data_IF_705419919767
#
_entry.id   IF_705419919767
#
_cell.length_a   1.000
_cell.length_b   1.000
_cell.length_c   1.000
_cell.angle_alpha   90.00
_cell.angle_beta   90.00
_cell.angle_gamma   90.00
#
_symmetry.space_group_name_H-M   'P 1'
#
loop_
_entity.id
_entity.type
_entity.pdbx_description
1 polymer ?
#
# COMPACT_ATOMS: atom_id res chain seq x y z
N UNK A 1 1.11 6.02 10.28
CA UNK A 1 2.47 6.26 9.61
C UNK A 1 3.21 5.46 9.75
N UNK A 2 4.02 5.71 8.29
CA UNK A 2 4.80 4.15 7.46
C UNK A 2 5.88 4.60 8.17
N UNK A 3 6.42 3.21 9.35
CA UNK A 3 8.08 3.38 9.28
C UNK A 3 8.87 2.28 8.32
N UNK A 4 9.98 2.52 7.52
CA UNK A 4 10.57 1.20 7.09
C UNK A 4 12.21 1.66 6.28
N UNK A 5 12.44 1.20 5.54
CA UNK A 5 13.26 1.41 4.63
C UNK A 5 13.35 1.94 2.98
N UNK A 6 13.72 1.53 2.17
CA UNK A 6 14.19 2.26 0.33
C UNK A 6 12.43 1.91 0.01
N UNK A 7 12.08 0.52 0.29
CA UNK A 7 10.71 0.26 0.09
C UNK A 7 9.72 1.08 0.16
N UNK A 8 9.71 1.44 1.59
CA UNK A 8 8.50 2.68 2.25
C UNK A 8 8.70 4.16 1.80
N UNK A 9 10.58 4.44 1.69
CA UNK A 9 11.11 5.65 1.05
C UNK A 9 10.33 5.42 -0.25
N UNK A 10 10.47 4.70 -1.12
CA UNK A 10 9.52 4.77 -2.41
C UNK A 10 7.99 4.96 -2.84
N UNK A 11 7.32 5.60 -1.39
CA UNK A 11 6.04 6.30 -1.40
C UNK A 11 5.03 5.13 -1.78
N UNK A 12 5.24 4.16 -3.12
CA UNK A 12 3.83 3.88 -3.58
C UNK A 12 3.12 2.66 -2.65
N UNK A 13 3.74 1.54 -2.38
CA UNK A 13 2.41 1.45 -1.56
C UNK A 13 1.69 2.04 -0.27
N UNK A 14 2.52 3.03 -0.04
CA UNK A 14 1.84 4.30 1.02
C UNK A 14 0.93 4.68 0.52
N UNK A 15 1.53 5.80 -0.87
CA UNK A 15 0.53 6.21 -1.56
C UNK A 15 -0.81 5.85 -1.60
N UNK A 16 -0.66 4.38 -2.25
CA UNK A 16 -2.24 3.24 -1.96
C UNK A 16 -3.10 3.02 -1.33
N UNK A 17 -2.25 3.26 -0.10
CA UNK A 17 -3.23 3.06 1.07
C UNK A 17 -3.95 4.56 1.12
N UNK A 18 -2.77 5.65 1.17
CA UNK A 18 -3.90 6.81 1.39
C UNK A 18 -4.51 6.78 0.57
N UNK A 19 -4.74 6.54 -1.07
CA UNK A 19 -5.99 6.60 -2.04
C UNK A 19 -7.18 6.05 -1.70
N UNK A 20 -6.84 4.96 -1.16
CA UNK A 20 -7.86 4.00 -0.70
C UNK A 20 -8.49 4.86 0.77
N UNK A 21 -7.90 5.16 1.85
CA UNK A 21 -8.76 6.10 2.96
C UNK A 21 -9.37 7.83 2.31
N UNK A 22 -8.73 8.10 1.55
CA UNK A 22 -9.15 9.16 1.19
C UNK A 22 -10.69 9.17 0.27
N UNK A 23 -10.44 8.38 -0.58
CA UNK A 23 -11.83 7.66 -1.46
C UNK A 23 -12.79 6.99 -0.48
N UNK A 24 -12.23 6.12 0.64
CA UNK A 24 -13.30 5.61 1.10
C UNK A 24 -13.49 6.70 2.30
N UNK A 25 -13.12 7.06 2.96
CA UNK A 25 -13.44 8.28 4.20
C UNK A 25 -13.06 9.36 3.73
N UNK A 26 -13.73 10.07 2.88
CA UNK A 26 -13.94 11.73 2.60
C UNK A 26 -14.06 12.72 3.60
N UNK A 27 -14.94 11.93 4.58
CA UNK A 27 -15.19 12.93 5.80
C UNK A 27 -14.28 12.95 7.30
N UNK A 28 -13.57 11.90 7.06
CA UNK A 28 -12.63 11.95 7.76
C UNK A 28 -11.22 12.64 7.93
N UNK A 29 -10.16 13.08 8.02
CA UNK A 29 -9.34 13.94 8.58
C UNK A 29 -8.11 12.86 8.86
N UNK A 30 -7.56 12.11 8.27
CA UNK A 30 -6.65 11.18 8.29
C UNK A 30 -5.35 11.49 8.11
N UNK A 31 -4.64 11.77 8.52
CA UNK A 31 -2.92 12.24 8.45
C UNK A 31 -1.97 11.30 8.46
N UNK A 32 -1.29 11.03 7.20
CA UNK A 32 0.07 10.14 6.74
C UNK A 32 1.22 10.88 6.72
N UNK A 33 2.04 9.78 7.39
CA UNK A 33 3.39 10.54 7.68
C UNK A 33 4.46 8.67 6.89
N UNK A 34 4.95 9.30 6.13
CA UNK A 34 6.31 8.04 5.22
C UNK A 34 7.34 8.40 6.18
N UNK A 35 7.84 7.64 6.67
CA UNK A 35 9.15 7.45 7.81
C UNK A 35 9.75 6.44 7.18
N UNK A 36 10.06 6.13 5.96
CA UNK A 36 11.07 5.04 4.81
C UNK A 36 11.96 5.90 4.73
N UNK A 37 13.50 5.36 5.14
CA UNK A 37 14.82 5.92 4.50
C UNK A 37 15.39 4.63 3.68
N UNK A 38 16.10 5.18 2.53
CA UNK A 38 16.53 3.87 1.93
C UNK A 38 17.75 3.64 2.74
N UNK A 39 18.24 1.64 2.82
CA UNK A 39 19.47 0.95 3.37
C UNK A 39 18.76 0.85 4.98
N UNK A 40 17.63 1.57 5.23
CA UNK A 40 17.54 1.39 7.10
C UNK A 40 17.51 -0.43 7.46
N UNK A 41 18.19 -0.52 8.53
CA UNK A 41 17.97 -1.58 9.26
C UNK A 41 17.52 -1.22 10.70
N UNK A 42 16.68 -1.91 11.68
CA UNK A 42 16.04 -1.48 13.00
C UNK A 42 17.21 -0.52 13.36
N UNK A 43 17.85 -0.62 13.57
CA UNK A 43 18.36 0.25 14.59
C UNK A 43 18.97 1.87 13.97
N UNK A 44 18.89 1.81 12.28
CA UNK A 44 18.44 3.18 12.21
C UNK A 44 17.19 4.16 11.86
N UNK A 45 16.06 3.05 12.28
CA UNK A 45 15.30 3.65 12.45
C UNK A 45 15.01 4.12 13.95
N UNK A 46 15.94 3.05 15.00
CA UNK A 46 15.51 3.51 16.24
C UNK A 46 16.01 5.12 16.38
N UNK A 47 17.54 5.16 15.79
CA UNK A 47 18.59 6.28 15.99
C UNK A 47 17.48 7.41 15.16
N UNK A 48 16.77 7.46 14.68
CA UNK A 48 15.74 8.80 14.06
C UNK A 48 14.34 8.61 14.45
N UNK A 49 14.26 7.57 15.35
CA UNK A 49 12.97 7.69 15.87
C UNK A 49 11.71 9.15 16.90
N UNK A 50 13.14 9.50 17.57
CA UNK A 50 12.83 10.83 18.32
C UNK A 50 12.26 12.49 16.99
N UNK A 51 13.31 12.26 16.23
CA UNK A 51 13.57 13.39 15.36
C UNK A 51 12.01 13.35 14.07
N UNK A 52 11.87 11.65 13.73
CA UNK A 52 11.18 11.38 12.20
C UNK A 52 10.05 10.76 12.99
N UNK A 53 9.43 10.11 13.88
CA UNK A 53 8.38 9.52 13.86
C UNK A 53 7.56 9.88 15.68
N UNK A 54 8.18 10.04 16.61
CA UNK A 54 7.47 10.85 18.03
C UNK A 54 7.03 11.74 17.55
N UNK A 55 7.33 13.01 17.03
CA UNK A 55 7.06 14.53 16.80
C UNK A 55 5.62 14.30 16.42
N UNK A 56 5.49 13.24 15.65
CA UNK A 56 4.06 13.30 14.84
C UNK A 56 2.97 12.45 15.87
N UNK A 57 2.95 11.94 17.22
CA UNK A 57 1.92 11.40 18.05
C UNK A 57 1.08 10.50 17.06
N UNK A 58 1.52 9.05 16.07
CA UNK A 58 1.27 8.82 15.59
C UNK A 58 0.35 7.68 16.58
N UNK A 59 -1.65 7.10 16.16
CA UNK A 59 -2.01 6.47 16.17
C UNK A 59 -1.83 4.51 15.85
N UNK A 60 -1.11 4.66 14.74
CA UNK A 60 -0.83 3.52 13.98
C UNK A 60 -0.26 3.57 13.18
N UNK A 61 1.80 2.53 14.01
CA UNK A 61 2.83 2.71 13.22
C UNK A 61 2.89 1.22 12.68
N UNK A 62 3.18 1.27 10.95
CA UNK A 62 3.39 0.40 9.90
C UNK A 62 4.69 -0.36 10.14
N UNK A 63 5.39 -1.20 10.32
CA UNK A 63 7.54 -1.52 10.22
C UNK A 63 7.39 -2.01 9.42
N UNK A 64 8.23 -1.86 8.89
CA UNK A 64 8.75 -2.35 7.28
C UNK A 64 10.17 -2.66 7.11
N UNK A 65 10.25 -3.55 8.38
CA UNK A 65 12.03 -3.68 8.19
C UNK A 65 12.44 -5.25 8.05
N UNK A 66 13.60 -5.38 7.76
CA UNK A 66 14.63 -6.81 7.88
C UNK A 66 15.27 -7.33 6.53
N UNK A 67 14.66 -6.59 5.41
CA UNK A 67 15.57 -6.91 4.17
C UNK A 67 16.98 -6.40 4.37
N UNK A 68 17.46 -5.52 4.81
CA UNK A 68 18.78 -5.11 5.19
C UNK A 68 19.19 -5.43 6.22
N UNK A 69 18.57 -5.91 7.03
CA UNK A 69 19.33 -6.26 8.64
C UNK A 69 19.77 -7.67 8.28
N UNK A 70 19.34 -8.30 7.54
CA UNK A 70 19.75 -10.01 7.16
C UNK A 70 21.17 -9.73 6.22
N UNK A 71 21.45 -8.59 5.68
CA UNK A 71 23.29 -8.50 5.17
C UNK A 71 22.92 -9.02 4.05
N UNK A 72 21.76 -9.94 3.32
CA UNK A 72 22.17 -9.96 1.98
C UNK A 72 23.12 -11.40 1.72
N UNK A 73 22.93 -12.29 2.93
CA UNK A 73 23.96 -13.41 2.88
C UNK A 73 22.81 -14.35 3.60
N UNK A 74 23.25 -15.85 3.89
CA UNK A 74 22.76 -17.28 4.70
C UNK A 74 22.36 -16.79 6.76
N UNK A 75 21.90 -17.02 6.75
CA UNK A 75 21.45 -17.25 8.07
C UNK A 75 22.66 -17.10 9.19
N UNK A 76 22.74 -15.94 9.55
CA UNK A 76 24.03 -15.22 10.89
C UNK A 76 23.15 -14.93 11.99
N UNK A 77 23.59 -15.97 13.21
CA UNK A 77 23.02 -16.20 14.56
C UNK A 77 23.31 -14.25 15.19
N UNK A 78 24.38 -13.66 15.14
CA UNK A 78 24.80 -12.87 15.46
C UNK A 78 24.33 -11.38 15.19
N UNK A 79 24.04 -11.44 13.37
CA UNK A 79 23.14 -10.49 12.71
C UNK A 79 22.02 -10.55 13.13
N UNK A 80 20.86 -11.95 13.42
CA UNK A 80 19.97 -12.23 13.84
C UNK A 80 19.52 -11.83 14.95
N UNK A 81 20.25 -12.17 15.96
CA UNK A 81 19.97 -11.73 17.57
C UNK A 81 20.29 -10.13 17.49
N UNK A 82 21.22 -9.29 16.79
CA UNK A 82 21.31 -7.93 16.61
C UNK A 82 19.60 -7.26 16.00
N UNK A 83 19.28 -7.68 14.95
CA UNK A 83 17.30 -7.91 14.42
C UNK A 83 16.60 -7.78 15.40
N UNK A 84 16.61 -9.19 16.35
CA UNK A 84 15.89 -9.23 17.15
C UNK A 84 15.98 -7.86 18.02
N UNK A 85 17.03 -7.95 19.00
CA UNK A 85 17.33 -6.67 19.96
C UNK A 85 16.85 -5.41 19.52
N UNK A 86 17.25 -5.25 18.50
CA UNK A 86 17.04 -3.46 17.59
C UNK A 86 15.26 -3.62 17.24
N UNK A 87 14.26 -4.43 16.94
CA UNK A 87 13.11 -4.54 16.53
C UNK A 87 12.39 -4.59 18.02
N UNK A 88 12.64 -5.63 18.88
CA UNK A 88 12.14 -5.79 20.06
C UNK A 88 12.44 -4.12 20.77
N UNK A 89 13.03 -3.57 20.85
CA UNK A 89 13.14 -2.03 21.40
C UNK A 89 12.57 -0.96 20.98
N UNK A 90 12.55 -0.98 19.33
CA UNK A 90 11.42 -0.63 18.56
C UNK A 90 9.61 -0.52 19.03
N UNK A 91 9.43 -2.24 19.03
CA UNK A 91 8.23 -2.22 19.36
C UNK A 91 7.99 -1.91 21.07
N UNK A 92 8.93 -1.22 21.87
CA UNK A 92 9.14 -0.56 23.21
C UNK A 92 8.74 0.88 22.89
N UNK A 93 9.29 1.46 22.32
CA UNK A 93 9.23 2.40 21.77
C UNK A 93 8.25 3.14 21.18
N UNK A 94 7.63 2.38 20.73
CA UNK A 94 6.08 2.21 19.61
C UNK A 94 5.32 2.21 20.97
N UNK A 95 5.61 1.03 22.02
CA UNK A 95 4.12 1.39 23.06
C UNK A 95 4.14 2.43 23.76
N UNK A 96 5.72 3.07 24.29
CA UNK A 96 5.74 4.46 25.11
C UNK A 96 5.00 5.42 24.66
N UNK A 97 4.83 5.39 23.13
CA UNK A 97 4.11 6.69 22.12
C UNK A 97 2.74 6.42 22.40
N UNK A 98 2.37 5.55 23.06
CA UNK A 98 0.48 4.86 23.12
C UNK A 98 0.33 4.71 21.82
N UNK A 99 0.90 3.93 20.69
CA UNK A 99 0.88 4.01 19.39
C UNK A 99 0.16 2.24 19.53
N UNK A 100 -0.02 1.69 18.57
CA UNK A 100 -0.41 0.73 17.85
C UNK A 100 0.99 0.43 16.83
N UNK A 101 1.51 -1.18 17.20
CA UNK A 101 2.60 -1.34 15.93
C UNK A 101 1.61 -2.18 14.74
N UNK A 102 1.92 -2.29 13.87
CA UNK A 102 1.41 -3.19 12.80
C UNK A 102 2.46 -3.38 11.89
N UNK A 103 3.18 -4.89 12.57
CA UNK A 103 4.35 -5.11 11.97
C UNK A 103 4.27 -5.64 10.53
N UNK A 104 4.90 -5.40 9.64
CA UNK A 104 4.76 -6.40 8.15
C UNK A 104 6.44 -7.23 8.20
N UNK A 105 5.92 -8.17 8.15
CA UNK A 105 7.00 -9.13 7.50
C UNK A 105 7.68 -8.91 6.05
N UNK A 106 9.77 -8.98 6.27
CA UNK A 106 9.86 -8.48 4.99
C UNK A 106 9.37 -8.84 3.35
N UNK A 107 9.62 -7.69 2.26
CA UNK A 107 9.26 -8.49 0.83
C UNK A 107 9.91 -9.51 0.41
N UNK A 108 9.50 -10.08 -0.51
CA UNK A 108 10.29 -11.34 -1.32
C UNK A 108 11.53 -10.96 -1.65
N UNK A 109 12.42 -11.22 -1.80
CA UNK A 109 13.98 -11.02 -2.34
C UNK A 109 13.85 -12.80 -3.53
N UNK A 110 13.84 -11.61 -4.92
CA UNK A 110 13.48 -12.02 -6.54
C UNK A 110 14.78 -12.95 -6.96
N UNK A 111 15.01 -14.29 -6.44
CA UNK A 111 16.48 -15.09 -6.31
C UNK A 111 15.99 -15.43 -7.65
N UNK A 112 15.30 -15.40 -8.55
CA UNK A 112 15.87 -15.45 -9.97
C UNK A 112 16.21 -14.21 -11.09
N UNK A 113 15.50 -13.34 -10.58
CA UNK A 113 16.20 -11.73 -11.13
C UNK A 113 17.60 -11.54 -10.61
N UNK A 114 18.05 -11.79 -9.30
CA UNK A 114 19.44 -12.19 -8.65
C UNK A 114 19.80 -13.05 -9.14
N UNK A 115 19.75 -13.66 -9.91
CA UNK A 115 21.08 -14.93 -10.70
C UNK A 115 21.15 -14.39 -12.13
N UNK A 116 20.31 -13.71 -12.92
CA UNK A 116 20.43 -12.78 -14.07
C UNK A 116 21.14 -11.24 -13.66
N UNK A 117 20.80 -10.71 -12.87
CA UNK A 117 20.96 -9.04 -12.20
C UNK A 117 21.04 -9.04 -10.92
N UNK A 118 22.21 -9.21 -10.28
CA UNK A 118 22.38 -9.36 -8.87
C UNK A 118 21.95 -7.99 -8.66
N UNK A 119 21.82 -7.43 -7.40
CA UNK A 119 21.66 -5.98 -6.89
C UNK A 119 23.12 -5.17 -6.75
N UNK A 120 22.95 -4.10 -7.52
CA UNK A 120 23.72 -3.16 -7.74
C UNK A 120 25.03 -3.25 -6.53
N UNK A 121 24.33 -3.04 -5.47
CA UNK A 121 25.76 -2.75 -4.38
C UNK A 121 26.48 -4.00 -3.59
N UNK A 122 25.70 -5.35 -4.11
CA UNK A 122 26.75 -6.35 -4.33
C UNK A 122 27.59 -6.61 -4.66
N UNK A 123 28.89 -6.65 -4.30
CA UNK A 123 30.44 -6.49 -5.26
C UNK A 123 31.05 -8.20 -4.96
N UNK A 124 30.63 -8.73 -3.71
CA UNK A 124 31.50 -9.84 -3.86
C UNK A 124 30.76 -11.06 -4.05
N UNK A 125 31.37 -11.81 -4.72
CA UNK A 125 30.74 -12.89 -5.91
C UNK A 125 30.06 -13.73 -4.57
N UNK A 126 30.47 -14.39 -3.46
CA UNK A 126 30.42 -15.52 -2.64
C UNK A 126 28.85 -14.80 -2.13
N UNK A 127 28.76 -13.49 -1.43
CA UNK A 127 27.78 -12.75 -1.32
C UNK A 127 26.73 -12.77 -1.98
N UNK A 128 26.81 -12.43 -3.59
CA UNK A 128 25.72 -12.40 -4.40
C UNK A 128 25.30 -14.09 -4.26
N UNK A 129 26.28 -15.35 -4.42
CA UNK A 129 25.88 -16.81 -4.07
C UNK A 129 24.73 -16.86 -3.47
N UNK A 130 25.40 -16.69 -2.22
CA UNK A 130 24.46 -16.63 -1.01
C UNK A 130 23.20 -16.21 -0.93
N UNK A 131 23.13 -14.85 -0.87
CA UNK A 131 21.64 -14.16 -1.26
C UNK A 131 21.07 -14.52 -2.13
N UNK A 132 21.22 -14.98 -3.53
CA UNK A 132 20.86 -15.54 -4.74
C UNK A 132 20.23 -17.25 -4.19
N UNK A 133 20.68 -17.56 -3.55
CA UNK A 133 20.34 -19.15 -2.79
C UNK A 133 19.65 -19.23 -2.10
N UNK A 134 19.69 -18.10 -0.38
CA UNK A 134 19.21 -18.05 0.89
C UNK A 134 18.16 -17.04 1.22
N UNK A 135 18.65 -16.06 0.49
CA UNK A 135 17.97 -14.87 0.88
C UNK A 135 16.59 -14.67 1.09
N UNK A 136 15.59 -15.40 0.73
CA UNK A 136 14.35 -15.29 0.45
C UNK A 136 14.00 -16.26 1.31
N UNK A 137 14.60 -17.41 1.49
CA UNK A 137 14.04 -18.30 2.85
C UNK A 137 14.08 -17.41 4.46
N UNK A 138 15.76 -16.86 4.27
CA UNK A 138 16.30 -16.04 5.16
C UNK A 138 15.05 -15.10 5.68
N UNK A 139 14.43 -14.11 4.80
CA UNK A 139 13.58 -13.06 5.25
C UNK A 139 11.90 -13.77 5.18
N UNK A 140 11.97 -15.06 5.04
CA UNK A 140 10.78 -16.10 5.31
C UNK A 140 10.97 -16.18 6.91
N UNK A 141 12.05 -16.88 7.45
CA UNK A 141 11.91 -16.78 8.80
C UNK A 141 12.40 -15.34 9.71
N UNK A 142 13.17 -14.42 9.38
CA UNK A 142 12.49 -12.72 9.83
C UNK A 142 11.03 -12.63 9.97
N UNK A 143 10.26 -12.80 9.12
CA UNK A 143 8.98 -12.33 8.70
C UNK A 143 8.34 -13.81 9.78
N UNK A 144 8.50 -14.58 9.80
CA UNK A 144 7.64 -15.62 10.80
C UNK A 144 8.42 -15.48 12.87
N UNK A 145 9.44 -14.56 12.61
CA UNK A 145 9.67 -14.45 13.91
C UNK A 145 9.59 -12.91 14.63
N UNK A 146 9.06 -11.93 13.19
CA UNK A 146 8.83 -11.09 13.66
C UNK A 146 6.59 -10.91 13.48
N UNK A 147 6.20 -12.02 12.99
CA UNK A 147 4.76 -12.24 13.50
C UNK A 147 4.66 -12.85 14.96
N UNK A 148 5.69 -13.71 15.30
CA UNK A 148 5.33 -14.32 16.60
C UNK A 148 5.65 -12.86 17.90
N UNK A 149 6.42 -12.02 17.84
CA UNK A 149 7.04 -11.26 18.11
C UNK A 149 6.19 -9.78 17.98
N UNK A 150 5.24 -9.89 16.90
CA UNK A 150 4.30 -8.54 17.37
C UNK A 150 3.08 -9.52 18.07
N UNK A 151 2.43 -10.23 17.89
CA UNK A 151 1.32 -10.77 18.68
C UNK A 151 1.57 -11.34 19.72
N UNK A 152 2.82 -11.57 20.01
CA UNK A 152 2.89 -11.81 21.95
C UNK A 152 2.94 -10.59 22.24
N UNK A 153 2.81 -9.32 22.17
CA UNK A 153 2.80 -8.16 22.87
C UNK A 153 1.45 -7.14 22.10
N UNK A 154 0.62 -7.93 21.35
CA UNK A 154 -0.39 -7.40 21.22
C UNK A 154 -0.64 -6.26 19.61
N UNK A 155 0.51 -6.19 19.12
CA UNK A 155 0.44 -5.72 17.74
C UNK A 155 0.14 -6.14 16.84
N UNK A 156 -0.53 -5.45 15.81
CA UNK A 156 -0.75 -5.92 14.52
C UNK A 156 0.25 -6.85 14.01
N UNK A 157 0.53 -7.53 12.82
CA UNK A 157 0.99 -8.62 11.74
C UNK A 157 0.63 -8.36 10.63
N UNK A 158 1.19 -7.93 9.47
CA UNK A 158 1.00 -8.45 7.83
C UNK A 158 1.62 -8.95 6.99
N UNK A 159 1.59 -9.94 6.55
CA UNK A 159 2.23 -10.64 5.81
C UNK A 159 2.60 -10.37 4.26
N UNK A 160 3.81 -9.59 3.88
CA UNK A 160 4.30 -9.01 2.73
C UNK A 160 5.19 -10.55 1.73
N UNK A 161 5.61 -11.31 2.18
CA UNK A 161 6.33 -12.25 1.43
C UNK A 161 5.44 -12.93 0.48
N UNK A 162 4.59 -13.79 1.49
CA UNK A 162 3.27 -14.92 0.70
C UNK A 162 2.82 -14.37 -0.04
N UNK A 163 2.28 -13.35 -0.61
CA UNK A 163 1.56 -12.88 -1.26
C UNK A 163 2.24 -12.35 -2.83
N UNK A 164 3.27 -11.66 -2.53
CA UNK A 164 4.55 -11.84 -3.61
C UNK A 164 4.91 -12.85 -4.16
N UNK A 165 5.18 -13.72 -3.38
CA UNK A 165 5.94 -15.12 -3.85
C UNK A 165 4.56 -15.54 -4.63
N UNK A 166 3.92 -15.92 -3.99
CA UNK A 166 2.92 -16.86 -4.94
C UNK A 166 2.02 -16.14 -6.16
N UNK A 167 1.82 -14.53 -6.19
CA UNK A 167 1.46 -14.35 -7.26
C UNK A 167 2.37 -13.85 -8.44
N UNK A 168 4.13 -13.76 -8.13
CA UNK A 168 4.55 -14.06 -8.86
C UNK A 168 5.20 -15.41 -9.59
N UNK A 169 4.82 -16.28 -8.29
CA UNK A 169 4.99 -18.32 -9.44
C UNK A 169 3.91 -18.12 -9.94
N UNK A 170 2.91 -17.84 -9.38
CA UNK A 170 1.41 -18.18 -10.24
C UNK A 170 1.54 -17.56 -12.05
N UNK A 171 2.28 -16.10 -11.44
CA UNK A 171 2.32 -15.36 -13.41
C UNK A 171 3.65 -16.43 -13.98
N UNK A 172 4.06 -16.41 -13.85
CA UNK A 172 5.40 -17.29 -14.01
C UNK A 172 5.27 -18.89 -14.82
N UNK A 173 4.51 -19.08 -14.12
CA UNK A 173 3.54 -20.39 -14.92
C UNK A 173 2.99 -19.88 -16.66
N UNK A 174 2.92 -18.92 -16.62
CA UNK A 174 2.52 -18.31 -18.09
C UNK A 174 3.49 -17.65 -18.92
N UNK A 175 4.23 -16.88 -18.24
CA UNK A 175 5.43 -15.98 -18.34
C UNK A 175 6.32 -16.20 -17.47
N UNK A 176 7.68 -17.12 -18.06
CA UNK A 176 8.58 -17.17 -17.06
C UNK A 176 9.72 -16.29 -16.40
N UNK A 177 9.67 -15.47 -17.34
CA UNK A 177 10.56 -13.83 -17.07
C UNK A 177 9.63 -12.72 -16.02
N UNK A 178 8.80 -13.31 -15.82
CA UNK A 178 7.70 -12.39 -15.09
C UNK A 178 8.66 -12.50 -13.45
N UNK A 179 8.20 -10.72 -13.10
CA UNK A 179 8.76 -10.10 -12.23
C UNK A 179 7.79 -8.75 -11.45
N UNK A 180 7.55 -8.62 -10.49
CA UNK A 180 7.62 -7.20 -9.95
C UNK A 180 8.60 -6.76 -9.16
N UNK A 181 9.65 -7.29 -9.17
CA UNK A 181 10.74 -7.09 -8.04
C UNK A 181 12.19 -6.77 -9.31
N UNK A 182 12.19 -6.01 -10.21
CA UNK A 182 13.03 -5.82 -11.28
C UNK A 182 14.66 -5.72 -10.88
N UNK A 183 14.62 -5.28 -9.72
CA UNK A 183 16.51 -5.15 -9.17
C UNK A 183 16.54 -6.51 -8.28
N UNK A 184 15.90 -7.66 -7.82
CA UNK A 184 15.52 -8.60 -6.65
C UNK A 184 15.19 -7.96 -5.46
N UNK A 185 15.43 -6.57 -5.90
CA UNK A 185 14.80 -6.30 -3.96
C UNK A 185 13.82 -4.94 -3.60
N UNK A 186 13.53 -4.14 -4.79
CA UNK A 186 12.47 -3.65 -4.72
C UNK A 186 11.29 -3.59 -5.41
N UNK A 187 10.37 -3.91 -5.00
CA UNK A 187 8.89 -3.94 -5.57
C UNK A 187 9.00 -2.67 -6.83
N UNK A 188 8.13 -2.57 -7.63
CA UNK A 188 7.79 -1.78 -8.66
C UNK A 188 6.27 -1.64 -8.40
N UNK A 189 5.79 -0.59 -9.29
CA UNK A 189 4.70 0.03 -8.77
C UNK A 189 3.50 -0.84 -8.85
N UNK A 190 3.56 -2.18 -9.40
CA UNK A 190 2.11 -3.76 -9.48
C UNK A 190 3.00 -4.35 -7.94
N UNK A 191 4.19 -4.41 -7.66
CA UNK A 191 4.56 -5.25 -6.67
C UNK A 191 4.11 -4.49 -5.40
N UNK A 192 3.65 -3.01 -5.37
CA UNK A 192 4.18 -2.34 -4.49
C UNK A 192 2.32 -2.61 -4.26
N UNK A 193 1.16 -2.25 -4.87
CA UNK A 193 0.10 -2.48 -5.46
C UNK A 193 -0.69 -3.70 -4.51
N UNK A 194 0.30 -5.10 -4.90
CA UNK A 194 0.26 -6.22 -4.05
C UNK A 194 0.33 -6.07 -2.20
N UNK A 195 1.48 -4.71 -2.19
CA UNK A 195 1.72 -4.47 -0.98
C UNK A 195 0.61 -3.94 0.13
N UNK A 196 0.13 -2.86 -0.76
CA UNK A 196 -1.04 -2.29 -0.08
C UNK A 196 -2.38 -3.11 -0.41
N UNK A 197 -2.38 -3.52 -1.27
CA UNK A 197 -3.56 -4.69 -1.19
C UNK A 197 -3.66 -5.80 0.15
N UNK A 198 -2.34 -6.14 0.31
CA UNK A 198 -1.83 -7.09 1.76
C UNK A 198 -2.82 -6.59 2.75
N UNK A 199 -1.94 -5.40 3.01
CA UNK A 199 -2.49 -4.90 4.20
C UNK A 199 -3.48 -4.26 4.29
N UNK A 200 -4.08 -3.42 3.45
CA UNK A 200 -5.93 -3.47 3.61
C UNK A 200 -6.81 -4.68 4.08
N UNK A 201 -6.23 -6.15 3.14
CA UNK A 201 -6.92 -6.98 3.39
C UNK A 201 -6.61 -7.70 4.41
N UNK A 202 -5.34 -8.02 5.22
CA UNK A 202 -5.40 -8.31 6.13
C UNK A 202 -5.48 -7.96 7.16
N UNK A 203 -5.66 -6.17 7.44
CA UNK A 203 -6.55 -5.28 7.89
C UNK A 203 -7.61 -5.43 8.32
N UNK A 204 -8.50 -5.95 7.55
CA UNK A 204 -9.92 -6.06 7.44
C UNK A 204 -10.74 -4.85 6.83
N UNK A 205 -9.96 -4.25 5.72
CA UNK A 205 -10.33 -3.08 5.53
C UNK A 205 -11.85 -2.85 4.84
N UNK A 206 -12.64 -2.20 4.56
CA UNK A 206 -13.94 -2.13 4.18
C UNK A 206 -14.04 -1.82 2.79
N UNK A 207 -14.56 -3.41 2.35
CA UNK A 207 -14.68 -3.53 0.65
C UNK A 207 -15.89 -2.63 0.13
N UNK A 208 -17.29 -2.46 0.61
CA UNK A 208 -18.27 -2.01 -0.25
C UNK A 208 -18.00 -0.49 -0.18
N UNK A 209 -18.06 0.13 -1.68
CA UNK A 209 -18.32 1.14 -2.28
C UNK A 209 -19.60 1.35 -2.50
N UNK A 210 -19.76 0.49 -3.61
CA UNK A 210 -21.22 0.69 -4.00
C UNK A 210 -22.36 -0.37 -3.75
N UNK A 211 -23.33 -0.23 -3.22
CA UNK A 211 -24.54 -2.05 -3.34
C UNK A 211 -26.05 -1.06 -3.61
N UNK A 212 -26.22 -1.05 -4.57
CA UNK A 212 -27.31 -1.05 -4.94
C UNK A 212 -28.58 -1.92 -5.20
N UNK A 213 -29.66 -1.72 -5.09
CA UNK A 213 -30.60 -3.07 -5.61
C UNK A 213 -32.11 -2.21 -6.02
N UNK A 214 -32.09 -2.48 -7.01
CA UNK A 214 -33.47 -1.37 -7.64
C UNK A 214 -34.80 -2.97 -8.28
N UNK A 215 -35.78 -2.82 -7.21
CA UNK A 215 -36.83 -3.94 -7.89
C UNK A 215 -38.15 -3.23 -7.76
N UNK A 216 -38.53 -3.71 -9.38
CA UNK A 216 -39.96 -3.60 -9.83
C UNK A 216 -40.59 -4.35 -9.35
N UNK A 217 -41.79 -3.74 -8.83
CA UNK A 217 -43.26 -4.06 -7.95
C UNK A 217 -44.27 -3.81 -8.58
N UNK A 218 -45.19 -4.18 -9.28
CA UNK A 218 -45.95 -4.46 -10.81
C UNK A 218 -45.49 -2.98 -11.51
N UNK A 219 -45.93 -2.12 -11.56
CA UNK A 219 -45.93 -0.94 -12.02
C UNK A 219 -45.23 0.02 -10.96
N UNK A 220 -44.30 -0.02 -9.63
CA UNK A 220 -43.93 1.10 -8.64
C UNK A 220 -42.31 0.07 -9.13
N UNK A 221 -41.37 1.21 -8.86
CA UNK A 221 -39.68 1.21 -8.67
C UNK A 221 -39.47 1.06 -7.25
N UNK A 222 -38.88 0.72 -6.21
CA UNK A 222 -38.09 0.27 -5.22
C UNK A 222 -36.42 0.39 -5.73
N UNK A 223 -36.10 1.37 -5.10
CA UNK A 223 -34.46 1.38 -4.98
C UNK A 223 -34.16 1.50 -3.28
N UNK A 224 -32.95 0.72 -2.97
CA UNK A 224 -32.68 0.49 -1.52
C UNK A 224 -31.09 0.45 -1.94
N UNK A 225 -30.09 1.18 -0.91
CA UNK A 225 -28.68 0.96 -1.13
C UNK A 225 -27.94 1.21 0.96
N UNK A 226 -27.03 0.80 1.30
CA UNK A 226 -26.60 0.38 2.59
C UNK A 226 -25.28 1.23 2.23
N UNK A 227 -24.98 1.83 1.31
CA UNK A 227 -23.64 2.54 0.88
C UNK A 227 -23.85 3.99 0.53
N UNK A 228 -25.22 4.66 0.95
CA UNK A 228 -25.26 6.06 0.60
C UNK A 228 -27.26 6.27 0.61
N UNK A 229 -27.46 7.53 0.50
CA UNK A 229 -28.93 7.80 0.09
C UNK A 229 -29.07 7.81 -1.34
N UNK A 230 -30.35 7.42 -1.78
CA UNK A 230 -31.33 7.40 -2.70
C UNK A 230 -32.35 7.98 -2.21
N UNK A 231 -32.61 8.91 -3.57
CA UNK A 231 -33.52 10.06 -4.06
C UNK A 231 -34.26 9.77 -5.82
N UNK A 232 -35.15 10.94 -5.55
CA UNK A 232 -35.71 10.68 -6.33
C UNK A 232 -36.30 9.94 -7.53
N UNK A 233 -36.61 8.55 -7.16
CA UNK A 233 -36.84 7.37 -7.72
C UNK A 233 -37.88 7.60 -9.14
N UNK A 234 -37.60 7.61 -10.04
CA UNK A 234 -38.62 7.44 -11.02
C UNK A 234 -38.89 6.51 -11.97
N UNK A 235 -39.84 5.64 -12.11
CA UNK A 235 -39.61 4.54 -13.19
C UNK A 235 -40.74 4.55 -14.33
N UNK A 236 -40.91 4.40 -15.45
CA UNK A 236 -41.87 4.09 -16.06
C UNK A 236 -42.09 2.74 -17.15
N UNK A 237 -42.44 1.67 -16.67
CA UNK A 237 -42.52 0.39 -17.55
C UNK A 237 -40.54 -0.19 -17.46
N UNK A 238 -39.93 -0.30 -17.96
CA UNK A 238 -39.43 -0.70 -18.14
C UNK A 238 -37.44 0.34 -17.99
N UNK A 239 -38.03 1.77 -17.92
CA UNK A 239 -37.03 2.70 -17.39
C UNK A 239 -36.99 2.96 -15.85
N UNK A 240 -35.82 3.05 -15.74
CA UNK A 240 -35.56 3.49 -13.80
C UNK A 240 -34.39 4.55 -14.05
N UNK A 241 -34.92 5.46 -13.21
CA UNK A 241 -33.90 6.70 -13.14
C UNK A 241 -34.12 7.36 -11.56
N UNK A 242 -33.28 7.55 -10.73
CA UNK A 242 -32.71 7.82 -9.64
C UNK A 242 -31.38 8.65 -9.40
N UNK A 243 -31.46 9.42 -8.10
CA UNK A 243 -30.13 9.77 -8.05
C UNK A 243 -29.40 9.26 -6.68
N UNK A 244 -28.18 9.14 -6.51
CA UNK A 244 -27.73 8.51 -5.59
C UNK A 244 -26.19 9.26 -4.96
N UNK A 245 -26.41 9.39 -3.72
CA UNK A 245 -25.40 10.15 -3.23
C UNK A 245 -24.73 9.22 -2.24
N UNK A 246 -23.43 8.86 -3.12
CA UNK A 246 -22.43 7.69 -2.74
C UNK A 246 -21.69 7.92 -1.24
N UNK A 247 -21.35 7.26 0.05
CA UNK A 247 -20.59 7.54 0.66
C UNK A 247 -18.73 7.99 0.51
N UNK A 248 -18.63 6.86 -0.37
CA UNK A 248 -17.58 6.61 -1.06
C UNK A 248 -16.98 6.90 -2.18
N UNK A 249 -15.98 7.02 -2.86
CA UNK A 249 -15.20 6.24 -3.94
C UNK A 249 -14.78 4.88 -4.18
N UNK A 250 -14.72 4.20 -5.61
CA UNK A 250 -13.65 3.26 -5.48
C UNK A 250 -12.38 3.41 -5.11
N UNK A 251 -11.61 2.44 -5.17
CA UNK A 251 -10.70 2.80 -4.60
C UNK A 251 -9.60 2.33 -6.03
N UNK A 252 -8.81 3.27 -6.68
CA UNK A 252 -8.19 3.24 -8.02
C UNK A 252 -7.19 3.21 -7.89
N UNK A 253 -5.96 2.89 -8.39
CA UNK A 253 -4.77 3.09 -8.69
C UNK A 253 -4.14 3.64 -9.87
N UNK A 254 -3.04 4.69 -10.10
CA UNK A 254 -2.13 4.95 -10.78
C UNK A 254 -1.60 3.85 -11.93
N UNK A 255 -2.36 4.00 -13.43
CA UNK A 255 -2.38 3.16 -14.22
C UNK A 255 -0.57 2.31 -14.68
N UNK A 256 -0.06 2.64 -14.19
CA UNK A 256 1.57 2.03 -13.79
C UNK A 256 1.38 0.93 -12.76
N UNK A 257 0.47 0.65 -11.49
CA UNK A 257 -0.19 -0.02 -10.69
C UNK A 257 -0.93 -1.33 -11.06
N UNK A 258 -1.69 -0.92 -11.69
CA UNK A 258 -3.29 -1.92 -12.22
C UNK A 258 -2.80 -3.16 -12.78
N UNK A 259 -2.02 -3.51 -12.82
CA UNK A 259 -1.21 -5.35 -13.25
C UNK A 259 -1.36 -5.78 -12.00
N UNK A 260 -0.77 -5.38 -10.93
CA UNK A 260 -0.80 -5.66 -9.22
C UNK A 260 -2.33 -5.53 -8.65
N UNK A 261 -2.74 -4.30 -8.88
CA UNK A 261 -4.49 -3.80 -8.58
C UNK A 261 -4.95 -5.20 -9.54
N UNK A 262 -4.70 -6.10 -10.48
CA UNK A 262 -5.77 -6.65 -11.16
C UNK A 262 -5.55 -8.17 -10.45
N UNK A 263 -4.13 -8.59 -10.87
CA UNK A 263 -3.49 -10.14 -9.71
C UNK A 263 -4.34 -10.13 -8.72
N UNK A 264 -4.17 -9.35 -8.04
CA UNK A 264 -4.65 -9.21 -6.35
C UNK A 264 -6.39 -9.18 -6.60
N UNK A 265 -7.46 -9.21 -7.66
CA UNK A 265 -8.47 -8.72 -7.64
C UNK A 265 -8.93 -7.66 -6.77
N UNK A 266 -8.02 -6.48 -6.80
CA UNK A 266 -8.37 -5.43 -5.07
C UNK A 266 -8.94 -4.84 -5.81
N UNK A 267 -10.13 -4.52 -7.20
CA UNK A 267 -11.19 -3.95 -7.02
C UNK A 267 -12.37 -4.44 -6.45
N UNK A 268 -12.59 -5.86 -7.21
CA UNK A 268 -13.62 -7.21 -6.56
C UNK A 268 -13.69 -7.00 -5.25
N UNK A 269 -12.63 -7.16 -4.09
CA UNK A 269 -12.01 -7.51 -2.97
C UNK A 269 -11.96 -6.39 -1.74
N UNK A 270 -11.85 -4.91 -2.90
CA UNK A 270 -11.65 -4.04 -1.48
C UNK A 270 -12.36 -2.94 -2.08
N UNK A 271 -13.01 -2.97 -3.36
CA UNK A 271 -13.57 -1.66 -4.15
C UNK A 271 -15.06 -1.53 -4.47
N UNK A 272 -15.54 -3.29 -4.04
CA UNK A 272 -16.66 -3.99 -4.44
C UNK A 272 -17.56 -2.43 -4.87
N UNK A 273 -18.04 -2.21 -6.19
CA UNK A 273 -19.67 -1.42 -6.79
C UNK A 273 -20.29 -2.44 -7.55
N UNK A 274 -21.79 -2.55 -6.69
CA UNK A 274 -22.24 -3.65 -7.14
C UNK A 274 -23.99 -2.91 -7.69
N UNK A 275 -24.58 -3.40 -8.55
CA UNK A 275 -25.77 -2.87 -8.98
C UNK A 275 -26.56 -4.32 -9.56
N UNK A 276 -27.99 -4.42 -8.78
CA UNK A 276 -28.90 -5.38 -9.34
C UNK A 276 -30.02 -4.54 -9.30
N UNK A 277 -30.50 -5.07 -10.54
CA UNK A 277 -31.80 -4.64 -10.96
C UNK A 277 -33.01 -5.58 -11.37
N UNK A 278 -34.09 -5.75 -10.39
CA UNK A 278 -34.97 -7.04 -10.75
C UNK A 278 -36.56 -6.68 -11.33
N UNK A 279 -36.95 -7.49 -12.14
CA UNK A 279 -38.44 -7.50 -13.00
C UNK A 279 -38.09 -6.68 -14.35
N UNK A 280 -37.08 -6.58 -14.90
CA UNK A 280 -36.93 -5.95 -16.25
C UNK A 280 -37.93 -7.02 -16.80
N UNK A 281 -38.35 -6.83 -18.18
CA UNK A 281 -38.49 -7.52 -19.20
C UNK A 281 -37.42 -8.48 -19.91
N UNK A 282 -37.19 -9.20 -20.76
CA UNK A 282 -36.41 -9.94 -21.39
C UNK A 282 -35.68 -8.89 -22.40
N UNK A 283 -35.08 -8.36 -22.53
CA UNK A 283 -34.43 -7.49 -23.44
C UNK A 283 -32.73 -6.93 -22.80
N UNK A 284 -32.12 -6.30 -23.63
CA UNK A 284 -30.32 -5.29 -22.90
C UNK A 284 -31.23 -3.34 -22.68
N UNK A 285 -30.37 -3.20 -21.63
CA UNK A 285 -30.89 -2.14 -21.43
C UNK A 285 -29.32 -1.21 -21.32
N UNK A 286 -29.42 -0.03 -21.30
CA UNK A 286 -28.02 0.87 -21.73
C UNK A 286 -28.23 1.43 -19.90
N UNK A 287 -27.16 1.30 -19.10
CA UNK A 287 -26.94 1.87 -17.92
C UNK A 287 -26.24 3.07 -18.42
N UNK A 288 -26.44 4.13 -17.80
CA UNK A 288 -25.99 5.66 -17.65
C UNK A 288 -25.93 6.23 -16.11
N UNK A 289 -24.90 6.82 -15.84
CA UNK A 289 -24.12 7.51 -14.59
C UNK A 289 -23.76 9.12 -14.99
N UNK A 290 -24.57 9.88 -14.70
CA UNK A 290 -24.50 10.97 -14.62
C UNK A 290 -24.95 11.99 -16.02
N UNK A 291 -25.34 11.33 -16.97
CA UNK A 291 -25.39 10.99 -18.19
C UNK A 291 -24.78 10.38 -18.96
N UNK A 292 -23.48 10.02 -19.10
CA UNK A 292 -22.78 8.87 -19.34
C UNK A 292 -23.25 7.21 -19.17
N UNK A 293 -23.28 6.91 -20.88
CA UNK A 293 -23.27 5.31 -21.10
C UNK A 293 -22.22 4.74 -19.92
N UNK A 294 -22.51 4.22 -19.54
CA UNK A 294 -21.73 2.84 -18.54
C UNK A 294 -21.19 1.48 -19.38
N UNK A 295 -22.35 0.97 -19.66
CA UNK A 295 -22.43 -0.45 -20.61
C UNK A 295 -23.76 -0.59 -20.93
N UNK A 296 -23.84 -1.47 -21.31
CA UNK A 296 -25.05 -1.85 -22.02
C UNK A 296 -25.78 -3.88 -21.28
N UNK A 297 -26.35 -3.81 -20.68
CA UNK A 297 -26.56 -5.30 -19.85
C UNK A 297 -27.80 -5.73 -20.52
N UNK A 298 -27.76 -7.30 -20.51
CA UNK A 298 -29.30 -7.95 -20.44
C UNK A 298 -30.25 -7.90 -19.13
N UNK A 299 -31.32 -8.26 -19.08
CA UNK A 299 -31.99 -8.31 -17.95
C UNK A 299 -31.15 -9.17 -17.00
N UNK A 300 -31.29 -10.48 -17.67
CA UNK A 300 -30.24 -11.68 -16.59
C UNK A 300 -29.14 -10.69 -15.61
N UNK A 301 -28.27 -10.23 -16.76
CA UNK A 301 -27.39 -9.57 -15.61
C UNK A 301 -27.68 -8.41 -14.94
N UNK A 302 -28.90 -8.31 -14.53
CA UNK A 302 -29.03 -6.78 -14.23
C UNK A 302 -29.33 -7.32 -12.99
N UNK A 303 -30.50 -8.43 -13.12
CA UNK A 303 -31.14 -9.40 -12.53
C UNK A 303 -30.19 -9.80 -11.30
N UNK A 304 -29.03 -10.30 -11.86
CA UNK A 304 -28.17 -11.01 -11.26
C UNK A 304 -27.27 -10.61 -9.98
N UNK A 305 -26.46 -9.38 -10.75
CA UNK A 305 -25.38 -8.52 -10.49
C UNK A 305 -24.26 -8.47 -11.62
N UNK A 306 -24.63 -6.86 -11.52
CA UNK A 306 -23.07 -6.06 -12.44
C UNK A 306 -21.73 -5.45 -11.38
N UNK A 307 -20.90 -5.18 -11.63
CA UNK A 307 -20.14 -4.71 -11.12
C UNK A 307 -19.24 -3.61 -11.59
N UNK A 308 -18.67 -2.59 -11.27
CA UNK A 308 -18.16 -1.34 -11.59
C UNK A 308 -17.32 -0.67 -11.30
N UNK A 309 -16.48 -1.27 -10.91
CA UNK A 309 -15.86 -0.96 -9.54
C UNK A 309 -14.42 -0.81 -10.74
N UNK A 310 -14.16 -1.55 -12.06
CA UNK A 310 -13.42 -1.71 -13.13
C UNK A 310 -13.89 -0.78 -14.35
N UNK A 311 -15.20 -0.04 -14.17
CA UNK A 311 -15.89 0.51 -15.27
C UNK A 311 -15.06 1.81 -15.85
N UNK A 312 -13.59 2.34 -16.32
CA UNK A 312 -13.40 3.59 -16.31
C UNK A 312 -14.13 4.73 -17.14
N UNK A 313 -15.49 4.38 -17.45
CA UNK A 313 -16.25 5.07 -17.95
C UNK A 313 -17.01 5.40 -16.80
N UNK A 314 -17.18 5.31 -15.60
CA UNK A 314 -17.92 5.38 -14.60
C UNK A 314 -17.22 7.29 -14.13
N UNK A 315 -18.36 8.00 -13.75
CA UNK A 315 -17.60 9.35 -13.21
C UNK A 315 -17.06 9.46 -12.03
N UNK A 316 -17.94 8.22 -11.32
CA UNK A 316 -16.70 7.88 -9.59
C UNK A 316 -15.56 7.28 -10.01
N UNK A 317 -15.53 6.11 -11.19
CA UNK A 317 -14.00 5.67 -11.43
C UNK A 317 -12.66 7.23 -11.69
N UNK A 318 -13.36 8.16 -12.45
CA UNK A 318 -12.52 9.02 -13.47
C UNK A 318 -12.71 10.39 -12.00
N UNK A 319 -13.39 10.14 -11.09
CA UNK A 319 -12.62 11.28 -9.65
C UNK A 319 -11.91 10.48 -8.72
N UNK A 320 -12.04 9.23 -8.52
CA UNK A 320 -11.05 8.51 -7.81
C UNK A 320 -9.36 8.46 -7.88
N UNK A 321 -9.57 8.28 -9.55
CA UNK A 321 -8.45 8.66 -10.29
C UNK A 321 -7.56 9.91 -10.49
N UNK A 322 -8.50 11.13 -9.85
CA UNK A 322 -7.52 12.25 -9.95
C UNK A 322 -7.09 12.30 -8.46
N UNK A 323 -8.14 12.06 -7.52
CA UNK A 323 -7.58 12.01 -6.34
C UNK A 323 -6.10 11.28 -5.82
N UNK A 324 -6.50 9.62 -6.84
CA UNK A 324 -4.92 9.31 -6.57
C UNK A 324 -3.92 9.47 -7.40
N UNK A 325 -4.03 10.69 -8.71
CA UNK A 325 -2.84 10.96 -9.38
C UNK A 325 -2.27 12.19 -8.67
N UNK A 326 -3.40 12.95 -8.01
CA UNK A 326 -2.91 14.27 -7.25
C UNK A 326 -2.38 13.62 -5.99
N UNK A 327 -2.48 12.58 -5.10
CA UNK A 327 -1.76 12.05 -4.14
C UNK A 327 -0.40 11.77 -4.93
N UNK A 328 -0.46 11.05 -6.12
CA UNK A 328 1.14 10.81 -6.43
C UNK A 328 2.05 12.37 -6.72
N UNK A 329 1.05 13.04 -6.97
CA UNK A 329 2.13 14.27 -7.03
C UNK A 329 2.29 14.94 -5.80
N UNK A 330 1.69 14.58 -4.56
CA UNK A 330 1.93 15.06 -3.41
C UNK A 330 3.29 14.37 -3.02
N UNK A 331 3.00 13.02 -3.36
CA UNK A 331 4.69 11.89 -3.12
C UNK A 331 5.61 12.56 -3.66
N UNK A 332 5.46 12.68 -5.31
CA UNK A 332 6.76 12.84 -5.99
C UNK A 332 6.95 14.20 -5.63
N UNK A 333 6.00 15.28 -4.95
CA UNK A 333 7.01 16.96 -4.86
C UNK A 333 7.31 17.13 -3.56
N UNK A 334 6.50 16.42 -2.52
CA UNK A 334 6.89 16.78 -1.05
C UNK A 334 7.13 15.42 -0.02
N UNK A 335 6.59 14.64 -0.24
CA UNK A 335 7.01 13.41 0.32
C UNK A 335 8.62 12.85 0.60
N UNK A 336 8.88 12.72 -0.75
CA UNK A 336 9.93 11.94 -1.55
C UNK A 336 11.36 12.74 -1.25
N UNK A 337 10.91 14.12 -1.35
CA UNK A 337 12.38 14.88 -1.22
C UNK A 337 12.37 15.01 0.49
N UNK A 338 11.32 15.15 0.99
CA UNK A 338 11.37 14.94 3.13
C UNK A 338 12.09 13.61 3.20
N UNK A 339 12.00 12.36 2.27
CA UNK A 339 12.43 11.11 2.48
C UNK A 339 14.08 11.40 2.42
N UNK A 340 14.44 12.25 1.27
CA UNK A 340 15.60 12.20 0.82
C UNK A 340 16.57 13.24 1.85
N UNK A 341 15.98 13.72 2.28
CA UNK A 341 16.91 14.96 3.73
C UNK A 341 17.34 13.87 4.68
N UNK A 342 16.23 12.75 4.88
CA UNK A 342 17.00 11.67 6.05
C UNK A 342 17.60 10.88 5.48
N UNK A 343 17.57 10.57 4.44
CA UNK A 343 18.93 9.96 3.77
C UNK A 343 20.10 10.98 4.04
N UNK A 344 20.02 12.05 3.60
CA UNK A 344 21.46 12.57 3.80
C UNK A 344 21.74 12.60 4.83
N UNK A 345 20.80 12.54 6.12
CA UNK A 345 21.46 12.91 7.41
C UNK A 345 21.98 11.92 8.07
N UNK A 346 21.69 10.58 7.79
CA UNK A 346 21.75 8.80 7.24
C UNK A 346 23.35 9.30 6.91
N UNK A 347 23.37 9.52 5.58
CA UNK A 347 24.92 9.62 5.15
C UNK A 347 25.83 10.26 5.69
N UNK A 348 25.18 11.24 6.74
CA UNK A 348 26.68 12.08 7.22
C UNK A 348 26.95 11.80 8.52
N UNK A 349 26.09 11.08 8.75
CA UNK A 349 26.06 10.69 10.38
C UNK A 349 27.10 9.36 10.17
N UNK A 350 27.04 8.69 9.24
CA UNK A 350 28.20 7.62 9.25
C UNK A 350 29.45 8.03 8.50
N UNK A 351 29.26 9.44 8.04
CA UNK A 351 30.53 9.87 7.77
C UNK A 351 31.10 10.41 9.03
N UNK A 352 30.56 10.46 10.02
CA UNK A 352 31.75 10.59 11.29
C UNK A 352 32.00 12.31 11.39
N UNK A 353 31.10 12.85 10.22
CA UNK A 353 31.07 14.45 10.49
C UNK A 353 31.30 14.85 12.03
N UNK A 354 30.44 14.95 12.79
CA UNK A 354 30.33 14.89 13.49
C UNK A 354 31.58 15.30 14.71
N UNK A 355 32.49 13.98 14.37
CA UNK A 355 34.17 14.17 15.09
C UNK A 355 34.85 14.19 14.89
N UNK A 356 34.74 14.63 13.05
CA UNK A 356 35.87 14.99 12.77
C UNK A 356 35.97 16.67 12.60
N UNK A 357 34.98 17.18 12.03
CA UNK A 357 34.37 18.80 12.31
C UNK A 357 33.17 18.88 13.19
N UNK A 358 32.67 19.35 14.42
CA UNK A 358 31.89 19.81 14.57
C UNK A 358 31.14 21.24 13.93
N UNK A 359 32.33 21.92 13.94
CA UNK A 359 31.57 23.05 12.70
C UNK A 359 30.38 22.95 11.76
N UNK A 360 31.42 21.70 10.77
CA UNK A 360 30.93 21.42 9.54
C UNK A 360 29.32 20.31 9.94
N UNK A 361 29.17 19.58 11.02
CA UNK A 361 28.22 18.64 11.29
C UNK A 361 27.38 19.68 11.94
N UNK A 362 27.36 21.11 13.07
CA UNK A 362 26.15 22.14 13.10
C UNK A 362 25.83 22.71 12.22
N UNK A 363 26.35 23.06 11.17
CA UNK A 363 25.93 23.83 10.07
C UNK A 363 25.09 22.69 8.74
N UNK A 364 25.44 21.74 9.05
CA UNK A 364 24.73 20.59 7.99
C UNK A 364 23.69 20.46 8.93
N UNK A 365 23.62 19.98 10.56
CA UNK A 365 22.27 20.03 11.19
C UNK A 365 21.09 21.47 10.76
N UNK A 366 21.34 22.57 11.13
CA UNK A 366 20.43 23.17 11.21
C UNK A 366 19.81 23.89 9.52
N UNK A 367 20.84 23.52 8.62
CA UNK A 367 20.62 23.55 6.78
C UNK A 367 19.59 22.05 7.08
N UNK A 368 19.45 20.83 7.53
CA UNK A 368 18.93 19.56 7.39
C UNK A 368 17.16 19.99 8.36
N UNK A 369 17.83 20.70 9.38
CA UNK A 369 16.25 20.82 10.21
C UNK A 369 15.63 22.14 9.28
N UNK A 370 15.97 23.18 8.95
CA UNK A 370 15.77 24.02 8.01
C UNK A 370 14.23 23.64 6.78
N UNK A 371 15.37 22.17 6.02
CA UNK A 371 14.79 21.82 5.12
C UNK A 371 13.47 21.02 5.22
N UNK A 372 13.77 19.91 6.54
CA UNK A 372 12.59 19.36 6.72
C UNK A 372 11.46 20.15 7.22
N UNK A 373 11.25 21.51 8.20
CA UNK A 373 9.75 22.11 8.30
C UNK A 373 10.03 23.00 7.24
N UNK A 374 10.52 23.19 6.05
CA UNK A 374 9.66 23.92 5.03
C UNK A 374 9.32 22.57 4.57
N UNK A 375 9.46 20.80 4.08
CA UNK A 375 8.84 20.20 3.52
C UNK A 375 8.10 19.93 4.40
N UNK A 376 7.34 20.23 5.52
CA UNK A 376 6.49 19.79 6.15
C UNK A 376 5.13 20.94 6.12
N UNK A 377 5.44 21.99 5.91
CA UNK A 377 4.26 22.77 5.89
C UNK A 377 3.73 22.62 4.24
#
# INVERSE_FOLDING_TARGET
MFLGDSITHQCLYTQFIEDYYYTRYPNLQIHFHNAGVSGDKAFHALDRFDGDVAPFKPKYITVLLGMNDGAYQHFNHEIFATYEKDMTTLAGRIAELGAIGIFMGPTMYDSRVATVKPPRWLKNKEQIAQATMYYNALLAFYGTWARDAALARGNGYVDMLGPLNQLTTQERLKKPDFTMIPDAVHPDANGQAVMAFSVLEQMNANRSVTALTANKLGSKWRVTSGTGKVSDVKGEGDTLGFKFKANALPWVLPPDAMTGYQLTKAGHKLSNERVVVRGLSPGKYGLKIDGVEVGQYTHAQLGAKIELQSNEKTPQYQQALEVAMLNKERNEKAVNPLRGQWSKRKGQRSRDVQTKDPKAYQEFYAKFEAEVKRLLK
#
